data_IF_192158780978
#
_entry.id   IF_192158780978
#
_cell.length_a   1.000
_cell.length_b   1.000
_cell.length_c   1.000
_cell.angle_alpha   90.00
_cell.angle_beta   90.00
_cell.angle_gamma   90.00
#
_symmetry.space_group_name_H-M   'P 1'
#
loop_
_entity.id
_entity.type
_entity.pdbx_description
1 polymer ?
#
# COMPACT_ATOMS: atom_id res chain seq x y z
N UNK A 1 -9.61 -22.37 -7.62
CA UNK A 1 -8.65 -21.49 -7.08
C UNK A 1 -8.99 -19.86 -7.67
N UNK A 2 -8.89 -19.05 -6.76
CA UNK A 2 -8.77 -17.39 -6.98
C UNK A 2 -7.58 -16.74 -6.81
N UNK A 3 -6.95 -15.98 -6.84
CA UNK A 3 -5.33 -15.14 -6.86
C UNK A 3 -4.99 -15.12 -5.29
N UNK A 4 -6.00 -15.17 -4.45
CA UNK A 4 -5.52 -15.23 -2.86
C UNK A 4 -4.92 -16.29 -2.40
N UNK A 5 -5.69 -17.59 -3.45
CA UNK A 5 -4.98 -18.90 -3.04
C UNK A 5 -3.60 -19.62 -3.59
N UNK A 6 -2.66 -18.67 -4.47
CA UNK A 6 -1.63 -18.24 -4.70
C UNK A 6 -0.31 -17.59 -4.05
N UNK A 7 -1.16 -16.34 -3.72
CA UNK A 7 -0.22 -15.11 -3.30
C UNK A 7 0.29 -15.93 -1.76
N UNK A 8 1.74 -15.42 -1.40
CA UNK A 8 2.16 -15.17 -0.03
C UNK A 8 0.81 -14.40 1.25
N UNK A 9 1.08 -15.42 1.94
CA UNK A 9 0.43 -14.60 3.20
C UNK A 9 1.09 -13.05 3.07
N UNK A 10 -0.05 -11.88 3.14
CA UNK A 10 0.50 -10.48 2.98
C UNK A 10 1.42 -10.03 4.60
N UNK A 11 2.43 -9.43 4.70
CA UNK A 11 3.04 -9.17 6.01
C UNK A 11 2.13 -8.12 6.97
N UNK A 12 1.45 -7.94 6.18
CA UNK A 12 0.13 -7.03 7.45
C UNK A 12 -1.39 -7.42 7.28
N UNK A 13 -1.46 -8.56 7.93
CA UNK A 13 -2.74 -8.79 8.12
C UNK A 13 -4.22 -8.45 7.90
N UNK A 14 -4.74 -7.63 9.07
CA UNK A 14 -5.33 -6.72 8.88
C UNK A 14 -5.08 -5.25 10.20
N UNK A 15 -6.04 -3.94 9.22
CA UNK A 15 -6.13 -2.89 9.97
C UNK A 15 -7.31 -2.63 10.67
N UNK A 16 -7.24 -2.39 11.90
CA UNK A 16 -8.31 -2.01 12.70
C UNK A 16 -8.90 -0.41 13.40
N UNK A 17 -9.82 0.02 12.61
CA UNK A 17 -9.95 1.54 13.32
C UNK A 17 -11.26 1.76 14.40
N UNK A 18 -11.23 2.48 14.86
CA UNK A 18 -12.44 3.38 15.62
C UNK A 18 -13.75 3.87 14.88
N UNK A 19 -14.88 3.46 14.90
CA UNK A 19 -15.46 3.89 14.52
C UNK A 19 -15.83 5.55 14.13
N UNK A 20 -15.01 6.16 14.89
CA UNK A 20 -14.90 7.91 15.24
C UNK A 20 -13.73 8.37 14.80
N UNK A 21 -13.22 7.31 13.80
CA UNK A 21 -11.60 7.79 12.73
C UNK A 21 -12.15 8.81 11.92
N UNK A 22 -11.71 9.96 12.02
CA UNK A 22 -11.84 11.03 10.56
C UNK A 22 -11.83 9.85 9.30
N UNK A 23 -12.73 9.89 8.65
CA UNK A 23 -11.82 9.30 7.14
C UNK A 23 -11.20 10.04 6.24
N UNK A 24 -10.60 11.08 6.02
CA UNK A 24 -9.49 11.27 5.45
C UNK A 24 -7.96 10.64 5.81
N UNK A 25 -7.92 11.12 7.55
CA UNK A 25 -7.18 10.38 8.03
C UNK A 25 -6.82 8.51 7.76
N UNK A 26 -7.99 7.93 7.74
CA UNK A 26 -8.20 6.09 7.43
C UNK A 26 -8.24 6.42 6.41
N UNK A 27 -8.39 7.11 5.28
CA UNK A 27 -8.01 7.49 3.51
C UNK A 27 -6.16 7.08 3.51
N UNK A 28 -5.88 8.01 3.92
CA UNK A 28 -4.68 8.35 3.75
C UNK A 28 -3.53 7.08 4.56
N UNK A 29 -4.22 6.36 5.66
CA UNK A 29 -3.30 5.60 6.56
C UNK A 29 -4.06 4.27 6.06
N UNK A 30 -4.36 3.56 5.48
CA UNK A 30 -5.24 2.50 4.39
C UNK A 30 -4.13 2.85 2.87
N UNK A 31 -4.22 3.72 2.55
CA UNK A 31 -3.78 3.46 1.62
C UNK A 31 -1.63 3.70 1.32
N UNK A 32 -1.15 4.14 2.69
CA UNK A 32 0.45 4.12 2.84
C UNK A 32 0.51 3.23 3.75
N UNK A 33 -0.34 2.37 4.49
CA UNK A 33 0.21 1.12 4.93
C UNK A 33 0.04 -0.26 3.95
N UNK A 34 -0.18 0.04 2.98
CA UNK A 34 0.16 -1.03 1.72
C UNK A 34 1.12 -0.36 0.91
N UNK A 35 0.86 0.51 0.63
CA UNK A 35 1.96 1.45 -0.28
C UNK A 35 2.50 2.86 -0.40
N UNK A 36 3.25 3.01 0.44
CA UNK A 36 3.67 4.35 0.52
C UNK A 36 4.68 4.80 -0.75
N UNK A 37 4.37 5.47 -1.97
CA UNK A 37 5.53 5.67 -3.17
C UNK A 37 6.36 6.77 -2.70
N UNK A 38 6.38 7.57 -1.99
CA UNK A 38 7.32 8.33 -1.09
C UNK A 38 8.90 7.59 -0.76
N UNK A 39 8.79 6.61 -0.51
CA UNK A 39 9.89 5.27 -0.44
C UNK A 39 10.20 4.75 -1.56
N UNK A 40 9.97 4.84 -2.69
CA UNK A 40 10.70 4.85 -4.02
C UNK A 40 11.01 5.94 -4.73
N UNK A 41 10.75 7.13 -4.54
CA UNK A 41 10.78 8.35 -4.87
C UNK A 41 12.06 8.87 -4.18
N UNK A 42 12.69 8.29 -2.77
CA UNK A 42 13.58 8.66 -1.72
C UNK A 42 14.88 7.55 -2.67
N UNK A 43 14.37 6.63 -3.40
CA UNK A 43 15.30 5.53 -3.79
C UNK A 43 15.49 5.93 -5.04
N UNK A 44 14.95 6.76 -5.96
CA UNK A 44 14.93 7.34 -7.21
C UNK A 44 15.96 8.23 -6.88
N UNK A 45 15.29 9.24 -5.85
CA UNK A 45 16.50 10.65 -6.11
C UNK A 45 18.07 10.29 -5.42
N UNK A 46 18.19 9.75 -4.67
CA UNK A 46 19.44 8.99 -4.06
C UNK A 46 20.16 7.98 -5.59
N UNK A 47 19.90 7.40 -6.58
CA UNK A 47 20.12 6.68 -7.52
C UNK A 47 20.45 7.80 -8.66
N UNK A 48 20.55 9.53 -8.63
CA UNK A 48 20.38 10.21 -9.64
C UNK A 48 21.81 10.44 -9.56
N UNK A 49 22.71 10.60 -10.62
CA UNK A 49 23.94 10.89 -10.97
C UNK A 49 23.94 11.81 -12.29
N UNK A 50 25.11 12.53 -12.31
CA UNK A 50 25.64 13.37 -13.39
C UNK A 50 25.92 12.71 -14.61
N UNK A 51 26.97 11.18 -14.30
CA UNK A 51 27.35 10.52 -15.81
C UNK A 51 25.84 9.46 -16.13
N UNK A 52 24.98 10.08 -17.09
CA UNK A 52 24.27 9.37 -17.85
C UNK A 52 24.61 7.57 -18.19
N UNK A 53 25.70 7.19 -18.41
CA UNK A 53 25.93 5.48 -18.20
C UNK A 53 25.54 5.14 -16.52
N UNK A 54 25.91 6.20 -16.01
CA UNK A 54 25.94 5.40 -14.11
C UNK A 54 24.38 5.52 -13.89
N UNK A 55 24.02 6.72 -13.94
CA UNK A 55 22.14 6.93 -14.54
C UNK A 55 21.38 6.09 -14.71
N UNK A 56 21.27 5.33 -15.94
CA UNK A 56 21.08 4.53 -16.91
C UNK A 56 21.01 3.45 -16.10
N UNK A 57 22.04 2.87 -15.56
CA UNK A 57 22.42 1.58 -15.16
C UNK A 57 21.92 1.49 -13.89
N UNK A 58 21.63 2.84 -13.04
CA UNK A 58 20.99 2.75 -11.75
C UNK A 58 19.71 2.53 -11.70
N UNK A 59 18.92 3.18 -12.81
CA UNK A 59 17.69 3.54 -12.45
C UNK A 59 17.29 1.96 -13.23
N UNK A 60 18.01 1.15 -14.12
CA UNK A 60 17.56 -0.22 -14.66
C UNK A 60 17.82 -1.19 -12.94
N UNK A 61 18.67 -0.82 -12.12
CA UNK A 61 19.16 -2.00 -10.88
C UNK A 61 17.75 -1.69 -9.98
N UNK A 62 17.53 -0.46 -9.86
CA UNK A 62 16.24 -0.01 -9.17
C UNK A 62 14.98 -1.05 -9.57
N UNK A 63 14.73 -0.84 -11.08
CA UNK A 63 13.45 -1.76 -11.53
C UNK A 63 13.81 -3.35 -11.51
N UNK A 64 15.31 -3.94 -11.69
CA UNK A 64 15.54 -5.15 -11.68
C UNK A 64 15.40 -5.56 -9.75
N UNK A 65 15.55 -5.08 -9.03
CA UNK A 65 15.25 -5.51 -7.70
C UNK A 65 14.16 -4.62 -6.91
N UNK A 66 12.91 -4.47 -7.70
CA UNK A 66 12.17 -3.80 -7.27
C UNK A 66 11.23 -4.58 -5.75
N UNK A 67 11.23 -4.18 -4.62
CA UNK A 67 10.83 -5.40 -3.46
C UNK A 67 9.49 -5.55 -3.98
N UNK A 68 8.88 -6.69 -3.53
CA UNK A 68 7.48 -6.75 -3.60
C UNK A 68 6.45 -5.55 -3.25
N UNK A 69 5.50 -5.44 -4.09
CA UNK A 69 4.64 -4.47 -3.68
C UNK A 69 2.91 -5.64 -3.54
N UNK A 70 2.36 -4.80 -2.49
CA UNK A 70 0.90 -5.47 -2.33
C UNK A 70 -0.04 -4.42 -3.04
N UNK A 71 -1.52 -4.87 -2.76
CA UNK A 71 -2.59 -4.00 -3.62
C UNK A 71 -3.45 -3.69 -2.09
N UNK A 72 -4.29 -2.87 -2.58
CA UNK A 72 -5.10 -2.40 -1.40
C UNK A 72 -6.20 -3.44 -1.41
N UNK A 73 -6.32 -3.90 -2.58
CA UNK A 73 -7.67 -4.86 -3.09
C UNK A 73 -7.41 -6.41 -2.53
N UNK A 74 -8.28 -6.51 -0.93
CA UNK A 74 -8.24 -7.65 -0.21
C UNK A 74 -7.41 -7.16 0.89
N UNK A 75 -7.23 -6.42 1.57
CA UNK A 75 -6.64 -5.60 2.81
C UNK A 75 -8.02 -5.72 3.80
N UNK A 76 -8.08 -6.75 4.62
CA UNK A 76 -8.77 -7.10 5.79
C UNK A 76 -8.70 -5.53 6.73
N UNK A 77 -9.96 -5.36 6.88
CA UNK A 77 -10.10 -3.68 7.49
C UNK A 77 -11.33 -4.09 8.95
N UNK A 78 -11.04 -4.15 9.81
CA UNK A 78 -12.00 -4.30 11.28
C UNK A 78 -12.27 -2.67 11.64
N UNK A 79 -13.83 -1.90 11.76
CA UNK A 79 -14.13 -0.88 12.24
C UNK A 79 -14.82 -1.77 13.65
N UNK A 80 -14.32 -0.83 14.86
CA UNK A 80 -14.62 -0.76 16.03
C UNK A 80 -15.82 -0.09 15.99
N UNK A 81 -17.07 -0.55 16.42
CA UNK A 81 -18.58 0.47 16.21
C UNK A 81 -19.13 0.56 15.22
N UNK A 82 -19.94 1.14 14.52
CA UNK A 82 -20.48 1.44 13.54
C UNK A 82 -20.25 2.90 12.64
N UNK A 83 -19.78 2.38 11.51
CA UNK A 83 -19.53 3.94 10.94
C UNK A 83 -19.86 3.78 9.21
N UNK A 84 -20.94 4.10 8.48
CA UNK A 84 -21.46 3.59 7.85
C UNK A 84 -20.45 4.60 6.29
N UNK A 85 -19.86 5.38 7.06
CA UNK A 85 -19.05 6.14 6.30
C UNK A 85 -17.33 5.11 5.87
N UNK A 86 -16.81 5.06 7.02
CA UNK A 86 -15.96 4.26 6.44
C UNK A 86 -15.59 3.31 6.35
N UNK A 87 -17.28 2.16 6.97
CA UNK A 87 -17.24 1.15 5.71
C UNK A 87 -17.24 0.90 4.27
N UNK A 88 -18.15 2.40 4.06
CA UNK A 88 -18.11 3.03 2.21
C UNK A 88 -16.62 2.95 1.84
N UNK A 89 -16.04 3.95 2.99
CA UNK A 89 -14.74 4.18 2.40
C UNK A 89 -13.73 2.87 2.32
N UNK A 90 -13.82 2.20 3.20
CA UNK A 90 -13.12 0.71 3.01
C UNK A 90 -13.49 -0.08 1.66
N UNK A 91 -14.59 -0.22 1.51
CA UNK A 91 -15.35 -0.78 0.38
C UNK A 91 -14.94 -0.31 -1.20
N UNK A 92 -14.71 1.50 -1.13
CA UNK A 92 -14.51 1.97 -2.00
C UNK A 92 -13.02 1.78 -2.61
N UNK A 93 -12.12 1.76 -1.57
CA UNK A 93 -10.89 1.52 -1.47
C UNK A 93 -10.86 -0.32 -2.06
N UNK A 94 -11.22 -1.07 -2.32
CA UNK A 94 -11.25 -2.38 -2.55
C UNK A 94 -10.72 -3.58 -1.24
N UNK A 95 -10.93 -2.81 -0.18
CA UNK A 95 -10.65 -3.37 1.27
C UNK A 95 -11.81 -3.71 2.03
N UNK A 96 -11.82 -5.16 2.48
CA UNK A 96 -12.49 -6.08 3.09
C UNK A 96 -12.66 -5.97 4.22
N UNK A 97 -14.03 -5.55 4.80
CA UNK A 97 -14.59 -5.49 6.05
C UNK A 97 -14.73 -7.02 6.94
N UNK A 98 -13.93 -6.67 7.99
CA UNK A 98 -13.78 -8.62 8.95
C UNK A 98 -14.12 -7.83 10.49
#
# INVERSE_FOLDING_TARGET
MQLADLLPRPPLAQIELDASTDPAWALATLCRAVYDPRRDDADFRRSLSDDPQQQRAAFDQLRKQYPPRREIEGLAVRLRGESPQLAQLVSALGGVLV
#
